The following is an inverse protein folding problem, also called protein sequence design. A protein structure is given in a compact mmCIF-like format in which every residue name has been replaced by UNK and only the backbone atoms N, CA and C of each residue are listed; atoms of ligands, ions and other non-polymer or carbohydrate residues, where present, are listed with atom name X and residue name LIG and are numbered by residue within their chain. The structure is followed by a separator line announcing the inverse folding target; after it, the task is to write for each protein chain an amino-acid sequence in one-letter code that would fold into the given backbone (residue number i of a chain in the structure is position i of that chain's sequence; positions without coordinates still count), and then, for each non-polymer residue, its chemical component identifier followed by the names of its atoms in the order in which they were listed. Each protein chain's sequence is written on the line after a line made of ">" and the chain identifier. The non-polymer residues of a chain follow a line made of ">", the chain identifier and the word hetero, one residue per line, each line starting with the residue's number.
data_IF_340278823515
#
_entry.id   IF_340278823515
#
_cell.length_a   1.000
_cell.length_b   1.000
_cell.length_c   1.000
_cell.angle_alpha   90.00
_cell.angle_beta   90.00
_cell.angle_gamma   90.00
#
_symmetry.space_group_name_H-M   'P 1'
#
loop_
_entity.id
_entity.type
_entity.pdbx_description
1 polymer ?
#
# COMPACT_ATOMS: atom_id res chain seq x y z
N UNK A 1 15.97 13.06 9.14
CA UNK A 1 15.43 11.62 8.39
C UNK A 1 15.58 11.16 7.07
N UNK A 2 14.89 10.24 6.45
CA UNK A 2 15.25 9.66 5.73
C UNK A 2 14.10 8.47 4.76
N UNK A 3 14.33 8.98 3.15
CA UNK A 3 12.90 8.74 2.61
C UNK A 3 13.09 6.79 2.42
N UNK A 4 11.90 6.12 2.60
CA UNK A 4 11.31 4.57 2.33
C UNK A 4 10.41 4.65 1.60
N UNK A 5 10.64 3.72 0.93
CA UNK A 5 9.10 2.97 -0.10
C UNK A 5 8.69 1.50 1.13
N UNK A 6 7.52 1.81 1.51
CA UNK A 6 7.04 0.72 2.56
C UNK A 6 6.21 0.30 1.68
N UNK A 7 5.96 -1.17 1.26
CA UNK A 7 5.14 -2.07 0.77
C UNK A 7 4.78 -2.60 1.52
N UNK A 8 3.20 -3.21 1.86
CA UNK A 8 2.63 -4.29 2.62
C UNK A 8 1.30 -5.11 2.14
N UNK A 9 1.43 -6.23 2.63
CA UNK A 9 0.17 -6.82 1.78
C UNK A 9 -0.58 -7.54 3.14
N UNK A 10 -1.87 -7.31 2.55
CA UNK A 10 -3.40 -7.29 3.53
C UNK A 10 -3.76 -8.68 2.81
N UNK A 11 -3.99 -9.85 3.29
CA UNK A 11 -5.10 -10.66 3.75
C UNK A 11 -5.91 -9.99 3.11
N UNK A 12 -6.38 -11.03 2.23
CA UNK A 12 -7.76 -10.33 1.03
C UNK A 12 -9.38 -10.36 1.61
N UNK A 13 -9.37 -11.02 2.47
CA UNK A 13 -10.87 -11.31 3.48
C UNK A 13 -10.32 -10.00 4.13
N UNK A 14 -9.05 -9.30 4.39
CA UNK A 14 -9.07 -8.03 5.28
C UNK A 14 -8.89 -7.02 4.89
N UNK A 15 -9.55 -6.68 3.62
CA UNK A 15 -9.67 -5.76 2.41
C UNK A 15 -10.27 -4.67 3.39
N UNK A 16 -10.78 -4.36 4.12
CA UNK A 16 -12.51 -3.75 4.40
C UNK A 16 -11.77 -3.09 5.33
N UNK A 17 -10.63 -3.43 5.88
CA UNK A 17 -9.86 -3.11 7.15
C UNK A 17 -8.30 -1.83 6.90
N UNK A 18 -8.10 -2.21 5.51
CA UNK A 18 -7.05 -0.89 4.85
C UNK A 18 -7.52 0.61 5.04
N UNK A 19 -8.01 1.06 4.98
CA UNK A 19 -8.54 2.55 5.09
C UNK A 19 -8.15 2.28 6.69
N UNK A 20 -8.19 2.29 7.56
CA UNK A 20 -8.16 2.19 8.98
C UNK A 20 -6.24 1.34 9.28
N UNK A 21 -6.01 1.12 8.63
CA UNK A 21 -4.82 1.22 9.10
C UNK A 21 -4.03 1.64 8.32
N UNK A 22 -3.99 1.97 7.48
CA UNK A 22 -3.18 3.48 6.43
C UNK A 22 -3.06 4.67 7.46
N UNK A 23 -4.87 5.10 7.43
CA UNK A 23 -4.41 6.10 8.70
C UNK A 23 -3.98 6.26 10.04
N UNK A 24 -3.89 4.51 10.28
CA UNK A 24 -3.10 4.43 11.72
C UNK A 24 -1.66 4.56 11.35
N UNK A 25 -0.99 3.95 10.04
CA UNK A 25 0.02 4.31 9.96
C UNK A 25 0.92 5.32 9.72
N UNK A 26 0.34 6.33 9.22
CA UNK A 26 0.44 7.72 8.70
C UNK A 26 0.45 8.75 10.23
N UNK A 27 -0.95 8.46 10.62
CA UNK A 27 -0.25 9.17 12.04
C UNK A 27 0.94 8.43 12.39
N UNK A 28 1.09 7.75 13.07
CA UNK A 28 2.19 7.20 13.23
C UNK A 28 3.34 8.02 12.71
N UNK A 29 3.53 7.78 11.78
CA UNK A 29 4.93 9.18 10.80
C UNK A 29 4.73 9.72 11.09
N UNK A 30 3.48 10.90 11.10
CA UNK A 30 3.50 12.31 10.97
C UNK A 30 3.55 12.90 12.77
N UNK A 31 3.03 11.82 13.76
CA UNK A 31 2.81 12.15 15.21
C UNK A 31 4.48 12.54 15.60
N UNK A 32 5.55 11.53 15.12
CA UNK A 32 6.76 11.60 15.53
C UNK A 32 7.72 12.41 14.47
N UNK A 33 7.05 13.92 13.73
CA UNK A 33 7.65 14.48 13.03
C UNK A 33 8.29 13.87 11.57
N UNK A 34 7.83 13.07 10.90
CA UNK A 34 7.58 12.60 9.89
C UNK A 34 6.76 12.82 8.70
N UNK A 35 7.09 12.80 7.47
CA UNK A 35 5.77 13.15 6.62
C UNK A 35 5.57 11.62 5.53
N UNK A 36 4.16 11.82 5.22
CA UNK A 36 3.75 10.76 4.19
C UNK A 36 4.13 11.57 2.68
N UNK A 37 4.46 11.08 2.01
CA UNK A 37 4.78 12.30 0.47
C UNK A 37 4.14 11.24 -0.44
N UNK A 38 3.29 10.02 -0.25
CA UNK A 38 3.16 8.95 -1.25
C UNK A 38 2.05 8.03 -0.87
N UNK A 39 0.84 8.11 -0.68
CA UNK A 39 0.02 6.15 -0.40
C UNK A 39 -1.11 6.03 -1.96
N UNK A 40 -0.55 5.06 -2.53
CA UNK A 40 -0.98 4.67 -3.26
C UNK A 40 -1.54 2.94 -2.87
N UNK A 41 -3.23 2.72 -3.29
CA UNK A 41 -3.75 1.32 -2.84
C UNK A 41 -3.90 0.52 -4.48
N UNK A 42 -2.94 -0.04 -4.36
CA UNK A 42 -3.08 -1.15 -5.51
C UNK A 42 -3.98 -2.18 -5.61
N UNK A 43 -4.83 -2.03 -4.68
CA UNK A 43 -6.06 -3.10 -4.89
C UNK A 43 -5.64 -4.61 -4.70
N UNK A 44 -6.18 -5.71 -4.81
CA UNK A 44 -6.32 -6.78 -4.72
C UNK A 44 -5.39 -7.16 -6.11
N UNK A 45 -3.99 -7.94 -5.99
CA UNK A 45 -3.25 -8.23 -7.19
C UNK A 45 -2.81 -9.41 -6.51
N UNK A 46 -2.83 -10.59 -8.24
CA UNK A 46 -2.21 -11.85 -7.78
C UNK A 46 -0.71 -12.34 -7.33
N UNK A 47 -0.62 -12.69 -6.84
CA UNK A 47 0.55 -12.83 -5.90
C UNK A 47 1.77 -13.96 -6.86
N UNK A 48 3.33 -13.11 -7.16
CA UNK A 48 3.65 -14.13 -8.00
C UNK A 48 4.26 -15.24 -7.39
N UNK A 49 3.72 -15.99 -6.31
CA UNK A 49 3.46 -17.18 -5.85
C UNK A 49 3.10 -17.06 -4.64
N UNK A 50 2.20 -18.24 -4.03
CA UNK A 50 1.09 -18.36 -2.70
C UNK A 50 2.02 -18.31 -1.75
N UNK A 51 1.20 -17.44 -0.67
CA UNK A 51 1.59 -17.48 0.56
C UNK A 51 0.30 -17.73 1.07
N UNK A 52 0.72 -18.68 1.84
CA UNK A 52 -0.56 -19.28 3.20
C UNK A 52 -1.63 -20.00 2.44
N UNK A 53 -1.12 -20.66 0.77
CA UNK A 53 -2.30 -20.86 0.19
C UNK A 53 -3.02 -20.01 -0.49
N UNK A 54 -2.85 -18.33 -0.53
CA UNK A 54 -3.66 -17.41 -0.92
C UNK A 54 -2.84 -17.01 -2.51
N UNK A 55 -3.00 -16.62 -3.86
CA UNK A 55 -2.78 -16.54 -4.63
C UNK A 55 -3.05 -15.12 -4.74
N UNK A 56 -4.56 -14.22 -4.28
CA UNK A 56 -4.29 -13.12 -4.47
C UNK A 56 -4.35 -12.54 -2.79
N UNK A 57 -3.71 -11.22 -2.81
CA UNK A 57 -3.78 -10.16 -1.72
C UNK A 57 -3.83 -8.59 -2.32
N UNK A 58 -4.21 -7.96 -1.09
CA UNK A 58 -4.08 -6.79 -1.43
C UNK A 58 -2.92 -5.69 -0.81
N UNK A 59 -2.49 -4.75 -1.79
CA UNK A 59 -1.46 -4.32 -2.02
C UNK A 59 -1.72 -2.73 -1.63
N UNK A 60 -0.48 -2.33 -0.80
CA UNK A 60 -0.70 -1.23 -0.54
C UNK A 60 0.74 -0.22 -0.05
N UNK A 61 1.52 0.58 -1.19
CA UNK A 61 2.48 1.45 -1.34
C UNK A 61 2.26 3.18 -0.59
N UNK A 62 3.57 2.88 0.63
CA UNK A 62 3.65 4.54 1.03
C UNK A 62 4.88 4.78 0.95
N UNK A 63 4.99 5.85 0.59
CA UNK A 63 6.19 7.07 0.26
C UNK A 63 6.33 7.60 1.81
N UNK A 64 7.53 7.20 2.52
CA UNK A 64 7.09 8.18 3.98
C UNK A 64 8.91 8.57 4.26
N UNK A 65 8.82 9.69 4.70
CA UNK A 65 9.99 10.75 5.40
C UNK A 65 9.99 10.26 6.89
N UNK A 66 10.90 9.65 7.06
CA UNK A 66 11.34 9.48 8.79
C UNK A 66 12.26 8.88 9.49
N UNK A 67 12.95 8.82 10.80
CA UNK A 67 13.97 8.47 11.69
C UNK A 67 13.87 7.50 11.64
N UNK A 68 15.03 6.59 11.94
CA UNK A 68 15.13 5.11 11.94
C UNK A 68 14.08 4.66 13.16
N UNK A 69 13.90 5.66 14.69
CA UNK A 69 13.02 5.21 15.25
C UNK A 69 11.21 4.58 15.15
N UNK A 70 10.84 5.66 14.29
CA UNK A 70 9.77 5.43 13.84
C UNK A 70 9.60 4.48 12.80
N UNK A 71 10.69 4.31 11.71
CA UNK A 71 10.34 3.24 10.89
C UNK A 71 10.24 2.33 11.84
N UNK A 72 11.10 1.52 12.96
CA UNK A 72 11.23 0.66 13.89
C UNK A 72 9.95 -0.01 14.07
N UNK A 73 9.12 1.50 14.67
CA UNK A 73 7.80 1.12 15.07
C UNK A 73 6.78 0.95 13.81
N UNK A 74 6.55 1.31 12.88
CA UNK A 74 6.27 1.07 11.81
C UNK A 74 6.05 -0.45 11.38
N UNK A 75 7.47 -1.36 11.59
CA UNK A 75 7.75 -2.85 11.36
C UNK A 75 6.97 -3.29 12.24
N UNK A 76 7.46 -3.01 13.37
CA UNK A 76 6.92 -3.56 14.62
C UNK A 76 5.33 -3.76 14.34
N UNK A 77 4.97 -2.91 13.93
CA UNK A 77 3.28 -2.54 14.19
C UNK A 77 2.66 -3.44 13.04
N UNK A 78 3.37 -3.86 11.80
CA UNK A 78 3.26 -4.46 10.66
C UNK A 78 3.48 -6.11 11.33
N UNK A 79 4.68 -6.47 11.59
CA UNK A 79 4.85 -7.32 12.43
C UNK A 79 3.76 -8.06 13.32
N UNK A 80 3.06 -7.50 14.11
CA UNK A 80 2.41 -8.03 15.22
C UNK A 80 1.04 -8.29 14.90
N UNK A 81 0.57 -7.05 13.23
CA UNK A 81 -0.85 -7.16 12.35
C UNK A 81 -0.75 -8.93 12.11
N UNK A 82 -2.00 -9.37 12.09
CA UNK A 82 -1.97 -10.85 12.23
C UNK A 82 -2.49 -10.45 9.92
N UNK A 83 -3.96 -9.33 9.67
CA UNK A 83 -3.73 -9.10 8.36
C UNK A 83 -2.45 -8.50 7.58
N UNK A 84 -1.51 -8.41 7.99
CA UNK A 84 -0.47 -7.70 7.07
C UNK A 84 0.22 -9.69 6.82
N UNK A 85 0.07 -9.64 5.75
CA UNK A 85 1.34 -11.53 5.41
C UNK A 85 2.66 -10.94 5.26
N UNK A 86 2.93 -9.86 4.71
CA UNK A 86 4.08 -9.60 4.43
C UNK A 86 4.28 -7.82 4.15
N UNK A 87 5.76 -6.98 4.70
CA UNK A 87 6.15 -5.95 4.24
C UNK A 87 7.42 -5.72 4.12
N UNK A 88 7.57 -5.06 2.96
CA UNK A 88 8.69 -4.64 2.59
C UNK A 88 9.46 -3.16 2.53
N UNK A 89 10.52 -2.21 3.28
CA UNK A 89 10.64 -1.52 3.39
C UNK A 89 11.87 -1.15 2.29
N UNK A 90 12.50 -0.24 1.87
CA UNK A 90 13.30 0.03 0.43
C UNK A 90 13.35 1.58 0.89
N UNK A 91 14.70 1.89 0.98
CA UNK A 91 15.30 2.93 1.58
C UNK A 91 15.76 4.14 -0.07
N UNK A 92 15.11 5.27 0.01
CA UNK A 92 14.76 5.95 -1.55
C UNK A 92 15.73 6.95 -1.32
N UNK A 93 16.06 7.71 -2.04
CA UNK A 93 17.08 8.90 -2.33
C UNK A 93 15.95 10.73 -2.16
N UNK A 94 14.59 10.17 -2.72
CA UNK A 94 14.00 11.09 -2.27
C UNK A 94 12.31 10.62 -2.86
N UNK A 95 11.38 11.81 -2.61
CA UNK A 95 10.14 11.87 -2.16
C UNK A 95 9.65 11.60 -3.76
N UNK A 96 9.23 10.50 -4.17
CA UNK A 96 8.35 10.51 -5.62
C UNK A 96 7.52 11.93 -5.93
N UNK A 97 7.44 12.20 -7.50
CA UNK A 97 6.24 13.24 -7.09
C UNK A 97 5.27 12.99 -8.38
N UNK A 98 5.23 11.55 -8.78
CA UNK A 98 4.43 10.60 -9.83
C UNK A 98 3.91 9.55 -9.19
N UNK A 99 2.70 9.09 -9.78
CA UNK A 99 2.28 7.74 -9.65
C UNK A 99 3.20 7.35 -9.80
N UNK A 100 3.31 5.21 -9.34
CA UNK A 100 4.10 4.45 -9.88
C UNK A 100 3.84 3.97 -10.47
N UNK A 101 4.50 3.03 -11.55
CA UNK A 101 4.18 2.22 -12.65
C UNK A 101 3.22 0.92 -12.55
N UNK A 102 3.19 0.87 -11.43
CA UNK A 102 2.05 -0.26 -10.36
C UNK A 102 0.56 0.71 -10.62
N UNK A 103 0.74 2.05 -10.02
CA UNK A 103 -0.54 2.64 -9.79
C UNK A 103 -1.30 3.05 -10.91
N UNK A 104 -0.12 3.09 -12.22
CA UNK A 104 -0.30 3.67 -13.38
C UNK A 104 -1.41 2.59 -14.00
N UNK A 105 -0.77 1.38 -13.37
CA UNK A 105 -1.41 -0.05 -14.19
C UNK A 105 -3.03 -0.10 -13.69
N UNK A 106 -3.18 0.03 -12.52
CA UNK A 106 -4.15 0.78 -11.52
C UNK A 106 -5.55 1.33 -12.17
N UNK A 107 -5.27 2.41 -12.22
CA UNK A 107 -6.17 3.44 -12.69
C UNK A 107 -6.50 2.82 -14.47
N UNK A 108 -5.61 2.07 -15.28
CA UNK A 108 -6.00 1.91 -16.61
C UNK A 108 -6.86 0.76 -16.42
N UNK A 109 -6.86 0.13 -15.20
CA UNK A 109 -8.27 -1.30 -15.18
C UNK A 109 -8.81 -0.68 -15.16
N UNK A 110 -9.01 0.33 -13.74
CA UNK A 110 -10.24 0.82 -13.33
C UNK A 110 -10.90 1.44 -14.55
N UNK A 111 -10.41 2.54 -15.43
CA UNK A 111 -11.07 3.35 -16.33
C UNK A 111 -11.59 2.39 -17.64
N UNK A 112 -10.86 0.84 -17.85
CA UNK A 112 -10.97 -0.31 -18.88
C UNK A 112 -12.61 -0.94 -17.86
N UNK A 113 -12.68 -1.05 -16.72
CA UNK A 113 -14.17 -1.47 -15.79
C UNK A 113 -15.16 -0.26 -16.22
N UNK A 114 -14.58 0.39 -15.92
CA UNK A 114 -15.66 1.87 -15.77
C UNK A 114 -16.06 1.75 -17.18
N UNK A 115 -15.05 1.89 -18.17
CA UNK A 115 -15.68 1.86 -19.84
C UNK A 115 -16.88 0.88 -20.00
N UNK A 116 -16.27 -0.21 -19.98
CA UNK A 116 -17.02 -1.36 -19.82
C UNK A 116 -18.27 -1.84 -19.49
N UNK A 117 -18.29 -1.37 -18.20
CA UNK A 117 -19.86 -0.98 -17.35
C UNK A 117 -20.69 -0.11 -18.29
N UNK A 118 -20.06 0.89 -18.28
CA UNK A 118 -20.73 2.40 -18.72
C UNK A 118 -21.48 1.81 -20.65
N UNK A 119 -20.74 0.28 -21.14
CA UNK A 119 -20.99 0.24 -22.82
C UNK A 119 -22.17 -1.23 -22.48
N UNK A 120 -21.95 -1.34 -21.18
CA UNK A 120 -22.93 -2.88 -21.00
C UNK A 120 -24.50 -2.18 -20.20
N UNK A 121 -24.38 -0.89 -20.20
CA UNK A 121 -25.72 -0.05 -19.47
C UNK A 121 -26.20 0.48 -20.84
N UNK A 122 -25.96 0.94 -21.50
CA UNK A 122 -26.22 1.74 -22.97
C UNK A 122 -27.21 1.11 -23.61
N UNK A 123 -27.15 -0.50 -23.63
CA UNK A 123 -28.10 -1.39 -24.30
C UNK A 123 -29.57 -0.70 -23.90
#
# INVERSE_FOLDING_TARGET
>A
MRHYEVVFIVHPDQSEQVPAMVERYQTLVTSQGGAVHRLEDWGRRQLAYPIQKLVKAHYVCLNIECGQSTLDELEHSFRYNDAVLRHLVIQTKAAPSAPSPMMKSVEREEARKASAEASAVSE
#
